data_IF_702491562845
#
_entry.id   IF_702491562845
#
_cell.length_a   1.000
_cell.length_b   1.000
_cell.length_c   1.000
_cell.angle_alpha   90.00
_cell.angle_beta   90.00
_cell.angle_gamma   90.00
#
_symmetry.space_group_name_H-M   'P 1'
#
loop_
_entity.id
_entity.type
_entity.pdbx_description
1 polymer ?
#
# COMPACT_ATOMS: atom_id res chain seq x y z
N UNK A 1 -2.67 -12.93 0.06
CA UNK A 1 -2.87 -11.89 0.96
C UNK A 1 -4.13 -11.06 1.07
N UNK A 2 -4.87 -10.84 2.08
CA UNK A 2 -6.31 -10.28 2.27
C UNK A 2 -6.23 -9.02 2.51
N UNK A 3 -5.67 -8.19 1.01
CA UNK A 3 -5.56 -6.43 1.15
C UNK A 3 -6.64 -6.22 0.06
N UNK A 4 -7.86 -5.26 1.19
CA UNK A 4 -8.82 -4.73 0.30
C UNK A 4 -8.23 -2.99 0.21
N UNK A 5 -9.14 -2.36 -1.13
CA UNK A 5 -8.25 -1.13 -1.56
C UNK A 5 -9.69 -0.36 -1.05
N UNK A 6 -9.37 0.81 0.26
CA UNK A 6 -10.27 1.60 0.28
C UNK A 6 -10.91 2.74 0.01
N UNK A 7 -9.71 3.40 -0.71
CA UNK A 7 -9.73 4.94 -1.43
C UNK A 7 -8.89 5.38 -1.92
N UNK A 8 -8.97 5.69 -3.45
CA UNK A 8 -7.38 6.11 -3.83
C UNK A 8 -7.61 7.40 -3.98
N UNK A 9 -6.25 8.48 -3.93
CA UNK A 9 -6.96 10.23 -3.91
C UNK A 9 -5.69 10.48 -4.79
N UNK A 10 -5.30 11.45 -5.47
CA UNK A 10 -4.28 12.07 -6.33
C UNK A 10 -3.82 13.41 -5.68
N UNK A 11 -3.02 13.41 -5.06
CA UNK A 11 -2.65 14.69 -3.89
C UNK A 11 -2.11 15.60 -4.77
N UNK A 12 -2.03 16.97 -4.51
CA UNK A 12 -1.49 18.26 -5.45
C UNK A 12 -0.38 18.27 -5.96
N UNK A 13 0.95 16.94 -5.28
CA UNK A 13 2.31 17.19 -5.93
C UNK A 13 2.44 16.08 -6.83
N UNK A 14 1.04 15.71 -7.42
CA UNK A 14 0.49 13.98 -8.34
C UNK A 14 0.72 13.01 -7.60
N UNK A 15 1.43 12.67 -6.10
CA UNK A 15 1.35 11.57 -5.56
C UNK A 15 0.00 10.55 -5.74
N UNK A 16 0.41 9.43 -5.66
CA UNK A 16 -1.49 8.72 -5.45
C UNK A 16 -1.17 8.11 -4.09
N UNK A 17 -2.14 8.65 -3.36
CA UNK A 17 -2.86 7.85 -2.40
C UNK A 17 -3.42 7.03 -2.37
N UNK A 18 -3.42 5.73 -1.45
CA UNK A 18 -4.03 4.45 -1.76
C UNK A 18 -4.24 4.15 -0.08
N UNK A 19 -5.46 4.23 0.77
CA UNK A 19 -6.11 3.06 1.78
C UNK A 19 -5.72 2.09 1.53
N UNK A 20 -5.13 1.20 2.20
CA UNK A 20 -5.46 -0.13 2.45
C UNK A 20 -6.03 -0.69 3.53
N UNK A 21 -6.88 -1.76 3.36
CA UNK A 21 -6.98 -2.61 4.96
C UNK A 21 -6.48 -4.00 4.63
N UNK A 22 -5.53 -4.35 5.52
CA UNK A 22 -4.96 -5.44 5.53
C UNK A 22 -4.60 -5.97 7.15
N UNK A 23 -5.35 -7.40 6.91
CA UNK A 23 -5.19 -8.13 8.03
C UNK A 23 -4.23 -7.82 9.23
N UNK A 24 -4.42 -7.88 10.18
CA UNK A 24 -3.20 -7.24 11.26
C UNK A 24 -1.90 -8.06 11.42
N UNK A 25 -2.30 -9.33 11.08
CA UNK A 25 -1.03 -10.66 10.73
C UNK A 25 -0.07 -10.30 9.38
N UNK A 26 -0.91 -10.01 8.51
CA UNK A 26 -0.48 -9.59 7.57
C UNK A 26 0.14 -8.45 6.72
N UNK A 27 -0.39 -7.24 8.15
CA UNK A 27 0.65 -5.92 8.03
C UNK A 27 1.82 -5.85 7.99
N UNK A 28 2.51 -6.49 8.96
CA UNK A 28 3.69 -7.00 9.16
C UNK A 28 4.55 -7.20 7.81
N UNK A 29 4.20 -8.50 7.58
CA UNK A 29 4.70 -8.65 6.12
C UNK A 29 4.48 -7.84 5.19
N UNK A 30 3.66 -7.18 4.86
CA UNK A 30 3.00 -6.16 3.73
C UNK A 30 4.19 -5.12 3.89
N UNK A 31 4.64 -4.41 5.08
CA UNK A 31 5.50 -3.47 5.29
C UNK A 31 6.74 -4.34 4.72
N UNK A 32 7.09 -5.17 5.23
CA UNK A 32 8.23 -5.52 4.62
C UNK A 32 8.88 -5.99 3.10
N UNK A 33 7.71 -6.06 2.55
CA UNK A 33 7.82 -6.18 1.03
C UNK A 33 7.94 -4.90 0.67
N UNK A 34 7.19 -3.82 1.10
CA UNK A 34 7.07 -2.63 0.60
C UNK A 34 8.16 -1.59 0.75
N UNK A 35 9.46 -2.23 2.06
CA UNK A 35 10.73 -1.62 2.30
C UNK A 35 11.39 -2.29 1.36
N UNK A 36 11.46 -3.64 0.88
CA UNK A 36 12.31 -3.89 -0.08
C UNK A 36 12.35 -3.13 -1.48
N UNK A 37 10.95 -2.47 -1.47
CA UNK A 37 11.13 -1.48 -2.61
C UNK A 37 11.52 -0.25 -2.59
N UNK A 38 12.58 0.15 -1.95
CA UNK A 38 12.65 1.54 -1.71
C UNK A 38 12.72 2.67 -3.06
N UNK A 39 12.24 3.77 -2.43
CA UNK A 39 11.95 4.54 -3.29
C UNK A 39 10.68 4.79 -3.92
N UNK A 40 10.20 3.36 -4.19
CA UNK A 40 8.64 2.97 -4.51
C UNK A 40 7.40 4.08 -4.05
N UNK A 41 7.27 4.11 -2.88
CA UNK A 41 6.46 4.66 -2.22
C UNK A 41 6.72 5.07 -0.60
N UNK A 42 6.08 6.37 0.53
CA UNK A 42 5.97 6.31 1.50
C UNK A 42 4.68 5.74 2.10
N UNK A 43 5.04 5.11 3.22
CA UNK A 43 3.76 3.94 3.85
C UNK A 43 3.82 4.47 5.60
N UNK A 44 2.63 4.56 6.11
CA UNK A 44 2.31 4.61 7.48
C UNK A 44 0.72 3.98 7.89
N UNK A 45 0.83 3.26 9.39
CA UNK A 45 -0.70 3.48 9.92
C UNK A 45 -1.18 4.61 10.02
N UNK A 46 -2.23 4.78 9.58
CA UNK A 46 -3.36 5.88 9.76
C UNK A 46 -4.21 5.63 11.25
N UNK A 47 -4.26 4.57 12.02
CA UNK A 47 -4.73 4.50 13.35
C UNK A 47 -4.24 3.13 13.80
N UNK A 48 -3.62 3.73 14.79
CA UNK A 48 -3.60 2.59 16.15
C UNK A 48 -4.03 1.55 16.55
N UNK A 49 -4.25 0.04 16.16
CA UNK A 49 -4.72 -1.05 15.95
C UNK A 49 -6.15 -1.51 15.44
N UNK A 50 -5.88 -0.34 14.03
CA UNK A 50 -6.73 -0.80 12.78
C UNK A 50 -6.21 -1.43 11.53
N UNK A 51 -6.62 -2.32 11.03
CA UNK A 51 -5.36 -3.06 9.91
C UNK A 51 -5.33 -1.78 8.76
N UNK A 52 -5.38 -0.56 8.60
CA UNK A 52 -5.25 0.43 7.73
C UNK A 52 -3.66 0.85 8.02
N UNK A 53 -3.54 1.16 6.26
CA UNK A 53 -2.36 1.38 5.50
C UNK A 53 -2.38 2.56 4.88
N UNK A 54 -1.87 3.52 4.74
CA UNK A 54 -1.81 4.27 3.91
C UNK A 54 -0.42 3.84 3.06
N UNK A 55 -0.65 3.96 1.67
CA UNK A 55 0.55 4.14 0.60
C UNK A 55 0.28 5.42 -0.21
N UNK A 56 1.73 6.39 -0.15
CA UNK A 56 2.07 7.28 -0.80
C UNK A 56 3.03 7.18 -2.00
N UNK A 57 2.63 6.78 -3.31
CA UNK A 57 3.38 6.27 -4.67
C UNK A 57 3.17 7.30 -5.25
N UNK A 58 4.90 7.73 -5.63
CA UNK A 58 5.16 8.89 -6.45
C UNK A 58 4.38 8.65 -8.08
N UNK A 59 4.48 9.04 -9.22
CA UNK A 59 4.02 8.72 -10.35
C UNK A 59 4.55 7.74 -10.99
N UNK A 60 6.20 7.64 -11.09
CA UNK A 60 6.46 6.70 -11.71
C UNK A 60 6.69 5.49 -11.53
N UNK A 61 6.02 5.18 -10.44
CA UNK A 61 6.11 4.07 -9.66
C UNK A 61 4.66 3.44 -9.38
N UNK A 62 3.52 4.17 -9.82
CA UNK A 62 1.81 3.34 -9.50
C UNK A 62 1.85 2.83 -10.72
N UNK A 63 2.38 2.48 -11.51
CA UNK A 63 2.03 0.89 -12.03
C UNK A 63 2.96 0.05 -11.52
N UNK A 64 3.48 -0.18 -10.77
CA UNK A 64 4.43 -0.96 -10.53
C UNK A 64 3.73 -1.09 -9.22
N UNK A 65 3.49 -0.48 -8.40
CA UNK A 65 2.71 -0.54 -6.94
C UNK A 65 1.13 -0.99 -7.16
N UNK A 66 0.88 -0.75 -8.33
CA UNK A 66 -0.70 -1.46 -8.64
C UNK A 66 -0.33 -3.11 -9.51
N UNK A 67 0.62 -3.15 -9.68
CA UNK A 67 0.62 -4.71 -10.36
C UNK A 67 1.27 -5.40 -9.30
N UNK A 68 1.85 -5.16 -7.70
CA UNK A 68 2.51 -5.49 -6.93
C UNK A 68 1.18 -6.22 -6.42
N UNK A 69 0.27 -5.02 -6.12
CA UNK A 69 -1.28 -5.32 -4.93
C UNK A 69 -2.05 -6.21 -5.87
N UNK A 70 -2.00 -5.93 -6.91
CA UNK A 70 -2.45 -6.88 -7.39
C UNK A 70 -2.35 -8.65 -7.28
N UNK A 71 -0.84 -8.85 -7.29
CA UNK A 71 -0.23 -10.14 -7.80
C UNK A 71 -0.16 -10.86 -6.03
N UNK A 72 0.04 -9.36 -4.98
CA UNK A 72 -0.67 -9.78 -3.48
C UNK A 72 -1.64 -10.32 -3.24
N UNK A 73 -2.66 -9.68 -3.89
CA UNK A 73 -4.49 -9.87 -3.56
C UNK A 73 -4.51 -11.05 -4.23
N UNK A 74 -3.81 -11.78 -5.36
CA UNK A 74 -4.19 -12.94 -5.95
C UNK A 74 -3.47 -13.90 -5.49
N UNK A 75 -2.54 -13.53 -4.87
CA UNK A 75 -1.74 -14.79 -4.07
C UNK A 75 -2.72 -15.42 -2.70
N UNK A 76 -3.10 -16.59 -3.02
CA UNK A 76 -3.73 -17.57 -2.22
C UNK A 76 -2.86 -18.19 -1.42
#
# INVERSE_FOLDING_TARGET
MDINIVSEEILPDNTSRIILKIKAKELVYFGYIIESFEGWCNYTTIKKNEPFLQIDVTPEYLGSVKKLLQYLMSWN
#
